data_IF_408906961154
#
_entry.id   IF_408906961154
#
_cell.length_a   1.000
_cell.length_b   1.000
_cell.length_c   1.000
_cell.angle_alpha   90.00
_cell.angle_beta   90.00
_cell.angle_gamma   90.00
#
_symmetry.space_group_name_H-M   'P 1'
#
loop_
_entity.id
_entity.type
_entity.pdbx_description
1 polymer ?
#
# COMPACT_ATOMS: atom_id res chain seq x y z
N UNK A 1 -67.79 -0.46 35.71
CA UNK A 1 -67.92 0.04 34.57
C UNK A 1 -68.43 1.38 34.66
N UNK A 2 -67.94 2.27 33.90
CA UNK A 2 -67.19 2.42 32.61
C UNK A 2 -66.04 3.30 33.00
N UNK A 3 -64.68 3.66 32.24
CA UNK A 3 -63.70 4.88 32.56
C UNK A 3 -63.94 5.96 31.68
N UNK A 4 -63.46 6.75 31.72
CA UNK A 4 -63.98 7.86 30.88
C UNK A 4 -62.64 8.12 30.04
N UNK A 5 -62.88 8.79 28.67
CA UNK A 5 -61.57 8.52 27.69
C UNK A 5 -61.43 10.61 27.41
N UNK A 6 -60.55 10.88 27.91
CA UNK A 6 -59.48 11.77 28.04
C UNK A 6 -58.95 12.38 26.54
N UNK A 7 -59.90 12.97 26.07
CA UNK A 7 -59.54 13.12 24.52
C UNK A 7 -58.12 14.31 24.66
N UNK A 8 -57.07 13.76 24.40
CA UNK A 8 -55.79 14.93 24.12
C UNK A 8 -55.93 15.08 22.17
N UNK A 9 -56.19 16.07 22.43
CA UNK A 9 -55.66 17.04 21.20
C UNK A 9 -54.45 17.52 20.88
N UNK A 10 -53.44 16.52 20.20
CA UNK A 10 -52.39 16.82 19.40
C UNK A 10 -52.41 17.13 18.05
N UNK A 11 -50.97 17.84 17.83
CA UNK A 11 -50.98 18.19 16.61
C UNK A 11 -51.31 19.33 15.81
N UNK A 12 -50.56 20.38 15.47
CA UNK A 12 -50.05 20.93 14.63
C UNK A 12 -49.12 22.21 14.79
N UNK A 13 -47.97 21.62 15.08
CA UNK A 13 -46.39 22.37 14.92
C UNK A 13 -45.80 22.35 13.97
N UNK A 14 -46.32 22.72 12.28
CA UNK A 14 -45.26 22.46 11.18
C UNK A 14 -44.43 23.58 10.68
N UNK A 15 -43.92 24.21 11.71
CA UNK A 15 -43.33 25.72 11.24
C UNK A 15 -41.74 25.87 11.50
N UNK A 16 -40.68 24.80 11.70
CA UNK A 16 -39.60 24.75 12.16
C UNK A 16 -38.60 24.17 11.46
N UNK A 17 -38.40 23.81 9.73
CA UNK A 17 -37.77 22.52 9.43
C UNK A 17 -37.55 23.07 7.33
N UNK A 18 -37.40 24.17 7.51
CA UNK A 18 -37.74 24.99 6.21
C UNK A 18 -36.31 25.51 6.03
N UNK A 19 -35.30 24.96 6.94
CA UNK A 19 -33.92 25.88 6.68
C UNK A 19 -32.77 25.02 6.21
N UNK A 20 -32.93 23.69 5.82
CA UNK A 20 -31.78 22.76 6.13
C UNK A 20 -31.60 22.41 4.39
N UNK A 21 -32.10 22.65 3.61
CA UNK A 21 -31.72 22.28 1.90
C UNK A 21 -30.69 23.08 1.43
N UNK A 22 -30.45 24.26 1.59
CA UNK A 22 -29.23 24.83 1.12
C UNK A 22 -28.14 24.52 1.69
N UNK A 23 -27.97 24.35 2.88
CA UNK A 23 -27.11 23.99 3.97
C UNK A 23 -26.53 22.26 3.88
N UNK A 24 -27.76 21.62 3.47
CA UNK A 24 -26.99 20.37 2.92
C UNK A 24 -26.51 20.06 1.53
N UNK A 25 -26.69 21.08 0.59
CA UNK A 25 -26.25 21.03 -0.83
C UNK A 25 -24.81 22.04 -0.42
N UNK A 26 -24.31 23.15 0.16
CA UNK A 26 -23.05 23.46 0.49
C UNK A 26 -22.06 21.71 1.06
N UNK A 27 -22.60 21.41 2.20
CA UNK A 27 -22.21 20.14 2.90
C UNK A 27 -21.40 19.14 1.87
N UNK A 28 -22.78 18.60 1.03
CA UNK A 28 -22.38 18.17 -0.13
C UNK A 28 -21.19 18.12 -0.92
N UNK A 29 -21.08 19.28 -1.79
CA UNK A 29 -19.95 20.21 -2.12
C UNK A 29 -19.00 19.87 -1.93
N UNK A 30 -19.07 20.47 -0.51
CA UNK A 30 -17.75 20.50 -0.02
C UNK A 30 -16.99 18.81 0.51
N UNK A 31 -17.23 17.89 0.82
CA UNK A 31 -17.64 16.67 0.91
C UNK A 31 -17.21 15.88 -0.49
N UNK A 32 -17.83 16.04 -1.69
CA UNK A 32 -17.12 15.94 -2.75
C UNK A 32 -15.90 16.00 -3.60
N UNK A 33 -16.05 17.67 -3.23
CA UNK A 33 -14.16 18.55 -3.48
C UNK A 33 -13.08 18.00 -2.89
N UNK A 34 -13.41 17.00 -1.52
CA UNK A 34 -13.08 16.44 -0.80
C UNK A 34 -12.69 14.85 -1.08
N UNK A 35 -13.29 14.61 -1.92
CA UNK A 35 -13.93 13.11 -2.05
C UNK A 35 -12.84 12.76 -3.28
N UNK A 36 -13.19 14.11 -4.32
CA UNK A 36 -12.39 14.26 -5.53
C UNK A 36 -10.50 14.03 -5.83
N UNK A 37 -10.23 15.32 -3.98
CA UNK A 37 -9.14 15.57 -4.36
C UNK A 37 -8.43 14.14 -3.54
N UNK A 38 -8.77 12.80 -2.25
CA UNK A 38 -8.28 11.99 -2.25
C UNK A 38 -8.20 10.66 -3.69
N UNK A 39 -9.41 11.11 -3.83
CA UNK A 39 -9.10 10.00 -5.44
C UNK A 39 -8.04 10.43 -6.22
N UNK A 40 -8.13 11.63 -6.53
CA UNK A 40 -6.63 12.20 -7.59
C UNK A 40 -5.09 11.26 -6.96
N UNK A 41 -5.40 11.67 -6.09
CA UNK A 41 -4.14 11.60 -4.81
C UNK A 41 -3.48 10.27 -4.97
N UNK A 42 -4.78 9.35 -4.66
CA UNK A 42 -4.26 7.95 -4.41
C UNK A 42 -3.64 7.12 -6.02
N UNK A 43 -4.99 8.03 -7.11
CA UNK A 43 -4.57 7.79 -8.76
C UNK A 43 -2.57 8.39 -9.16
N UNK A 44 -2.76 9.42 -8.58
CA UNK A 44 -1.44 9.71 -8.73
C UNK A 44 -0.23 8.69 -7.97
N UNK A 45 -0.87 8.40 -6.69
CA UNK A 45 0.63 7.52 -6.02
C UNK A 45 0.42 6.07 -6.75
N UNK A 46 -0.87 5.67 -6.54
CA UNK A 46 -0.51 4.52 -8.10
C UNK A 46 0.32 4.77 -9.20
N UNK A 47 -0.09 5.22 -9.59
CA UNK A 47 1.09 5.37 -11.08
C UNK A 47 2.47 5.99 -10.42
N UNK A 48 2.47 6.41 -10.00
CA UNK A 48 4.25 6.23 -9.23
C UNK A 48 4.66 5.26 -8.98
N UNK A 49 4.13 4.31 -7.99
CA UNK A 49 4.10 2.76 -7.80
C UNK A 49 4.19 2.23 -8.85
N UNK A 50 3.63 2.10 -9.64
CA UNK A 50 3.94 1.33 -11.02
C UNK A 50 4.90 1.74 -12.04
N UNK A 51 4.93 2.93 -11.68
CA UNK A 51 6.68 3.53 -12.89
C UNK A 51 7.77 3.04 -11.74
N UNK A 52 7.73 2.74 -10.38
CA UNK A 52 8.56 2.47 -9.72
C UNK A 52 9.24 0.82 -9.75
N UNK A 53 7.61 0.35 -9.83
CA UNK A 53 7.91 -1.14 -9.91
C UNK A 53 8.67 -1.23 -11.47
N UNK A 54 8.07 -0.46 -12.48
CA UNK A 54 8.74 -1.01 -13.95
C UNK A 54 10.08 -0.79 -14.00
N UNK A 55 10.59 0.11 -13.38
CA UNK A 55 12.19 0.56 -13.27
C UNK A 55 12.80 -0.21 -12.20
N UNK A 56 12.21 -1.01 -11.65
CA UNK A 56 13.01 -2.38 -10.60
C UNK A 56 13.27 -3.45 -12.10
N UNK A 57 14.25 -3.64 -12.26
CA UNK A 57 15.02 -4.55 -12.82
C UNK A 57 14.59 -5.96 -13.13
N UNK A 58 14.62 -6.71 -14.58
CA UNK A 58 13.71 -7.52 -14.98
C UNK A 58 13.74 -8.82 -13.68
N UNK A 59 12.82 -9.17 -13.31
CA UNK A 59 13.30 -10.93 -12.63
C UNK A 59 14.15 -11.49 -12.85
N UNK A 60 15.07 -11.52 -11.68
CA UNK A 60 16.68 -12.32 -12.25
C UNK A 60 16.08 -13.45 -11.15
N UNK A 61 15.72 -14.72 -11.66
CA UNK A 61 15.48 -16.00 -10.98
C UNK A 61 16.60 -16.02 -9.67
N UNK A 62 15.67 -16.34 -8.35
CA UNK A 62 16.55 -16.26 -6.97
C UNK A 62 17.42 -16.87 -7.75
N UNK A 63 19.04 -16.49 -6.74
CA UNK A 63 20.09 -18.05 -6.31
C UNK A 63 19.69 -18.86 -5.71
N UNK A 64 19.79 -20.54 -6.31
CA UNK A 64 19.42 -21.57 -5.78
C UNK A 64 20.43 -21.97 -4.46
N UNK A 65 20.45 -22.48 -3.39
CA UNK A 65 21.50 -23.22 -2.55
C UNK A 65 22.11 -23.99 -3.68
N UNK A 66 22.15 -24.74 -4.36
CA UNK A 66 22.48 -25.87 -5.34
C UNK A 66 24.18 -25.26 -5.75
N UNK A 67 23.18 -24.05 -6.93
CA UNK A 67 23.98 -23.15 -8.05
C UNK A 67 25.18 -22.46 -6.68
N UNK A 68 24.51 -22.19 -5.70
CA UNK A 68 25.15 -21.21 -4.63
C UNK A 68 26.41 -22.43 -4.47
N UNK A 69 25.77 -23.47 -4.15
CA UNK A 69 27.26 -24.51 -2.94
C UNK A 69 28.02 -25.17 -4.48
N UNK A 70 27.69 -25.02 -5.69
CA UNK A 70 28.59 -25.42 -6.56
C UNK A 70 29.16 -23.94 -6.78
N UNK A 71 28.56 -22.79 -6.91
CA UNK A 71 29.72 -21.66 -6.77
C UNK A 71 30.72 -21.49 -6.04
N UNK A 72 30.74 -22.06 -4.95
CA UNK A 72 31.36 -21.72 -3.41
C UNK A 72 32.57 -23.18 -3.35
N UNK A 73 31.79 -24.43 -3.92
CA UNK A 73 33.31 -25.45 -3.74
C UNK A 73 33.92 -25.08 -4.61
N UNK A 74 33.82 -24.36 -6.04
CA UNK A 74 35.03 -23.94 -7.05
C UNK A 74 35.74 -22.80 -6.57
N UNK A 75 35.10 -22.06 -5.69
CA UNK A 75 35.51 -20.62 -5.23
C UNK A 75 36.06 -20.60 -3.68
N UNK A 76 36.16 -21.95 -3.08
CA UNK A 76 36.14 -21.96 -1.33
C UNK A 76 37.48 -20.90 -1.16
N UNK A 77 38.88 -21.24 -1.55
CA UNK A 77 39.78 -20.46 -1.19
C UNK A 77 39.50 -18.53 -1.07
N UNK A 78 38.97 -18.26 -2.23
CA UNK A 78 39.03 -17.14 -2.45
C UNK A 78 37.52 -16.68 -1.68
N UNK A 79 36.60 -17.11 -1.19
CA UNK A 79 35.56 -16.57 -0.45
C UNK A 79 35.96 -16.54 0.59
N UNK A 80 37.00 -17.27 1.15
CA UNK A 80 37.58 -17.78 2.47
C UNK A 80 38.40 -15.99 2.94
N UNK A 81 39.09 -15.41 2.04
CA UNK A 81 39.75 -14.15 1.66
C UNK A 81 38.78 -13.27 1.81
N UNK A 82 38.16 -13.31 0.86
CA UNK A 82 37.05 -12.13 0.79
C UNK A 82 35.91 -12.14 2.22
N UNK A 83 35.99 -13.05 3.05
CA UNK A 83 35.39 -12.74 4.37
C UNK A 83 36.18 -12.75 4.94
N UNK A 84 37.51 -12.54 5.24
CA UNK A 84 38.41 -11.99 6.47
C UNK A 84 38.44 -10.13 6.05
N UNK A 85 38.62 -9.91 4.64
CA UNK A 85 38.76 -8.87 4.23
C UNK A 85 37.64 -8.08 4.41
N UNK A 86 36.52 -8.50 3.69
CA UNK A 86 35.61 -7.63 3.53
C UNK A 86 33.91 -8.56 4.13
N UNK A 87 34.35 -9.03 5.36
CA UNK A 87 33.23 -9.56 5.75
C UNK A 87 32.14 -10.56 5.33
N UNK A 88 31.36 -11.55 5.71
CA UNK A 88 30.63 -12.89 5.16
C UNK A 88 29.59 -12.16 4.14
N UNK A 89 29.35 -10.74 4.40
CA UNK A 89 28.28 -10.31 3.88
C UNK A 89 28.66 -9.76 2.22
N UNK A 90 29.39 -9.21 2.20
CA UNK A 90 30.44 -9.04 1.11
C UNK A 90 30.82 -10.22 0.23
N UNK A 91 31.20 -11.28 0.83
CA UNK A 91 31.54 -12.51 0.16
C UNK A 91 30.39 -12.87 -0.28
N UNK A 92 29.16 -13.37 0.40
CA UNK A 92 27.96 -13.77 -0.10
C UNK A 92 27.29 -13.11 -1.38
N UNK A 93 27.97 -11.65 -1.67
CA UNK A 93 27.00 -11.03 -2.60
C UNK A 93 27.74 -10.86 -4.02
N UNK A 94 29.14 -11.33 -3.32
CA UNK A 94 30.39 -11.86 -4.57
C UNK A 94 29.79 -13.05 -5.16
N UNK A 95 29.37 -13.94 -4.53
CA UNK A 95 29.26 -15.44 -4.74
C UNK A 95 28.19 -15.42 -5.60
N UNK A 96 26.94 -15.05 -5.03
CA UNK A 96 25.83 -14.24 -6.37
C UNK A 96 25.73 -13.96 -7.32
N UNK A 97 26.87 -12.53 -7.08
CA UNK A 97 26.97 -12.36 -8.73
C UNK A 97 28.02 -13.19 -9.27
N UNK A 98 28.70 -13.92 -9.36
CA UNK A 98 29.44 -15.60 -9.96
C UNK A 98 28.38 -15.84 -10.50
N UNK A 99 27.09 -16.66 -9.79
CA UNK A 99 26.04 -18.00 -9.89
C UNK A 99 25.26 -17.08 -11.48
N UNK A 100 25.03 -15.85 -11.14
CA UNK A 100 24.60 -14.92 -12.19
C UNK A 100 24.98 -15.08 -13.45
N UNK A 101 26.53 -14.42 -13.41
CA UNK A 101 27.02 -14.35 -14.14
C UNK A 101 27.35 -15.46 -15.31
N UNK A 102 27.28 -16.78 -14.21
CA UNK A 102 27.49 -18.37 -15.03
C UNK A 102 26.09 -18.80 -15.78
N UNK A 103 25.18 -18.09 -15.41
CA UNK A 103 24.43 -18.58 -16.54
C UNK A 103 23.53 -17.56 -17.66
#
# INVERSE_FOLDING_TARGET
>A
MQRKPIVLAVVAGASLFAADAAQAQYLDSYLDAQRWSNLREHQQEQQKKAQQQQNRAPNAKPVTLAERQAAWSRNKSEYRRRVLRDGQASADRWLDSLVRAGR
#
